data_IF_250237683599
#
_entry.id   IF_250237683599
#
_cell.length_a   1.000
_cell.length_b   1.000
_cell.length_c   1.000
_cell.angle_alpha   90.00
_cell.angle_beta   90.00
_cell.angle_gamma   90.00
#
_symmetry.space_group_name_H-M   'P 1'
#
loop_
_entity.id
_entity.type
_entity.pdbx_description
1 polymer ?
#
# COMPACT_ATOMS: atom_id res chain seq x y z
N UNK A 1 -17.39 47.75 15.15
CA UNK A 1 -18.19 47.10 14.33
C UNK A 1 -16.54 46.57 13.39
N UNK A 2 -15.47 45.86 14.37
CA UNK A 2 -14.23 45.45 13.84
C UNK A 2 -13.69 43.86 14.45
N UNK A 3 -14.26 43.61 15.46
CA UNK A 3 -13.79 42.48 16.13
C UNK A 3 -14.29 41.38 15.25
N UNK A 4 -15.60 41.05 15.33
CA UNK A 4 -16.51 39.99 14.31
C UNK A 4 -16.28 39.84 12.82
N UNK A 5 -15.33 40.80 12.08
CA UNK A 5 -15.53 40.78 11.07
C UNK A 5 -13.68 39.99 10.74
N UNK A 6 -13.20 39.96 11.98
CA UNK A 6 -11.43 39.76 12.09
C UNK A 6 -11.74 38.52 12.62
N UNK A 7 -12.31 38.05 13.25
CA UNK A 7 -12.09 37.09 13.82
C UNK A 7 -13.10 35.82 12.34
N UNK A 8 -14.02 36.21 11.75
CA UNK A 8 -13.72 35.53 10.31
C UNK A 8 -13.06 35.09 9.22
N UNK A 9 -12.21 35.90 9.02
CA UNK A 9 -11.23 36.44 8.17
C UNK A 9 -10.39 35.32 8.34
N UNK A 10 -9.82 35.51 10.07
CA UNK A 10 -8.36 34.47 10.33
C UNK A 10 -9.05 33.26 10.55
N UNK A 11 -10.71 32.43 10.36
CA UNK A 11 -10.66 31.53 10.22
C UNK A 11 -10.68 31.13 8.78
N UNK A 12 -10.82 31.51 7.65
CA UNK A 12 -10.97 31.69 6.58
C UNK A 12 -9.12 31.15 5.99
N UNK A 13 -8.81 32.40 6.71
CA UNK A 13 -7.07 32.10 6.58
C UNK A 13 -6.40 30.37 6.68
N UNK A 14 -7.39 30.04 7.83
CA UNK A 14 -6.60 29.25 8.39
C UNK A 14 -7.11 28.04 7.41
N UNK A 15 -8.10 27.50 6.83
CA UNK A 15 -9.13 26.98 6.19
C UNK A 15 -8.57 26.85 4.93
N UNK A 16 -7.55 27.98 3.93
CA UNK A 16 -7.52 28.40 3.00
C UNK A 16 -6.22 27.68 2.80
N UNK A 17 -5.31 27.71 4.08
CA UNK A 17 -4.12 27.54 4.02
C UNK A 17 -3.81 25.94 3.95
N UNK A 18 -5.00 25.54 5.10
CA UNK A 18 -4.84 24.03 4.83
C UNK A 18 -5.00 23.30 3.68
N UNK A 19 -5.99 24.18 2.82
CA UNK A 19 -6.33 23.30 1.57
C UNK A 19 -5.18 23.20 0.92
N UNK A 20 -4.35 24.17 1.05
CA UNK A 20 -3.17 24.85 0.47
C UNK A 20 -2.04 23.83 0.27
N UNK A 21 -2.27 23.21 1.27
CA UNK A 21 -0.82 22.27 2.36
C UNK A 21 -1.43 21.01 2.01
N UNK A 22 -2.87 20.26 1.60
CA UNK A 22 -3.18 19.53 0.79
C UNK A 22 -2.56 18.95 -0.67
N UNK A 23 -2.92 20.40 -1.02
CA UNK A 23 -3.03 20.39 -2.52
C UNK A 23 -1.53 20.30 -3.14
N UNK A 24 -0.88 20.93 -2.72
CA UNK A 24 0.78 20.85 -2.85
C UNK A 24 1.26 19.54 -1.92
N UNK A 25 1.18 19.24 -1.09
CA UNK A 25 1.26 17.94 -0.89
C UNK A 25 0.98 16.33 -1.93
N UNK A 26 -0.19 16.36 -2.27
CA UNK A 26 -0.53 15.59 -3.27
C UNK A 26 -0.14 15.69 -4.29
N UNK A 27 0.37 17.13 -4.93
CA UNK A 27 1.07 17.39 -5.80
C UNK A 27 2.65 16.26 -6.07
N UNK A 28 3.08 17.13 -4.96
CA UNK A 28 4.78 16.35 -4.67
C UNK A 28 4.48 15.32 -4.98
N UNK A 29 4.04 14.33 -3.95
CA UNK A 29 4.07 12.92 -3.56
C UNK A 29 3.39 12.69 -4.88
N UNK A 30 2.06 12.77 -5.24
CA UNK A 30 2.65 12.55 -7.50
C UNK A 30 3.12 12.43 -8.02
N UNK A 31 3.96 13.63 -8.04
CA UNK A 31 5.33 13.83 -8.97
C UNK A 31 6.47 13.01 -8.35
N UNK A 32 6.25 12.66 -6.99
CA UNK A 32 7.79 11.87 -6.61
C UNK A 32 7.04 10.39 -7.03
N UNK A 33 6.27 9.72 -7.15
CA UNK A 33 5.34 8.24 -7.48
C UNK A 33 5.58 8.71 -8.97
N UNK A 34 5.35 9.28 -9.81
CA UNK A 34 5.83 9.33 -10.93
C UNK A 34 7.38 9.33 -11.25
N UNK A 35 7.85 9.50 -10.80
CA UNK A 35 9.54 10.03 -10.47
C UNK A 35 9.91 8.44 -10.69
N UNK A 36 9.52 8.15 -9.38
CA UNK A 36 9.86 6.17 -8.84
C UNK A 36 9.88 5.54 -9.92
N UNK A 37 8.42 5.72 -10.48
CA UNK A 37 7.77 4.72 -11.52
C UNK A 37 8.89 5.39 -12.55
N UNK A 38 8.95 6.24 -13.39
CA UNK A 38 10.23 5.89 -14.46
C UNK A 38 11.71 5.53 -13.88
N UNK A 39 12.28 5.92 -12.61
CA UNK A 39 13.35 5.22 -12.46
C UNK A 39 13.27 3.67 -12.66
N UNK A 40 12.12 3.53 -12.11
CA UNK A 40 11.96 1.79 -11.90
C UNK A 40 12.18 0.78 -13.55
N UNK A 41 11.38 1.72 -14.38
CA UNK A 41 11.08 1.19 -16.18
C UNK A 41 12.61 1.42 -16.39
N UNK A 42 13.25 2.61 -16.47
CA UNK A 42 14.72 2.85 -16.32
C UNK A 42 15.68 2.12 -16.46
N UNK A 43 15.50 1.28 -14.98
CA UNK A 43 16.49 0.35 -14.53
C UNK A 43 15.86 -0.93 -15.12
N UNK A 44 15.22 -1.25 -15.32
CA UNK A 44 14.41 -2.21 -16.32
C UNK A 44 14.80 -2.24 -17.75
N UNK A 45 15.08 -1.72 -18.38
CA UNK A 45 15.60 -1.10 -19.64
C UNK A 45 17.06 -0.60 -19.61
N UNK A 46 17.96 -0.57 -18.83
CA UNK A 46 18.96 -0.70 -18.73
C UNK A 46 19.62 -2.26 -18.72
N UNK A 47 18.96 -2.85 -17.44
CA UNK A 47 18.77 -4.55 -17.20
C UNK A 47 18.31 -5.29 -18.42
N UNK A 48 17.94 -4.58 -19.18
CA UNK A 48 17.54 -5.95 -20.38
C UNK A 48 18.46 -5.34 -21.61
N UNK A 49 18.85 -4.30 -21.56
CA UNK A 49 19.79 -3.79 -22.77
C UNK A 49 21.41 -4.80 -22.39
N UNK A 50 21.83 -4.48 -21.01
CA UNK A 50 22.74 -5.43 -20.36
C UNK A 50 22.61 -6.70 -20.69
N UNK A 51 21.47 -7.38 -20.72
CA UNK A 51 21.15 -9.11 -20.93
C UNK A 51 21.80 -9.09 -22.32
N UNK A 52 20.92 -8.16 -23.49
CA UNK A 52 21.39 -8.02 -25.18
C UNK A 52 22.85 -8.14 -25.46
N UNK A 53 23.42 -7.04 -24.55
CA UNK A 53 25.11 -6.95 -24.52
C UNK A 53 25.65 -8.04 -24.50
N UNK A 54 25.13 -8.76 -23.15
CA UNK A 54 25.92 -9.84 -23.16
C UNK A 54 25.76 -11.21 -23.87
N UNK A 55 24.25 -11.26 -24.57
CA UNK A 55 24.24 -12.19 -25.59
C UNK A 55 25.15 -11.59 -26.87
N UNK A 56 24.98 -10.98 -27.48
CA UNK A 56 26.48 -10.52 -28.29
C UNK A 56 27.70 -11.26 -28.27
N UNK A 57 28.13 -10.82 -26.43
CA UNK A 57 29.37 -11.24 -26.18
C UNK A 57 29.77 -12.66 -26.05
N UNK A 58 28.69 -13.36 -26.12
CA UNK A 58 29.00 -14.87 -25.46
C UNK A 58 29.04 -15.18 -27.16
N UNK A 59 27.95 -14.93 -27.83
CA UNK A 59 27.98 -15.26 -29.39
C UNK A 59 29.35 -14.92 -29.97
N UNK A 60 29.96 -13.57 -30.18
CA UNK A 60 31.57 -13.27 -30.16
C UNK A 60 32.31 -14.37 -29.32
N UNK A 61 32.40 -14.70 -28.09
CA UNK A 61 33.32 -15.32 -27.96
C UNK A 61 33.15 -16.95 -28.32
N UNK A 62 32.37 -17.18 -28.77
CA UNK A 62 31.99 -19.08 -29.51
C UNK A 62 32.55 -18.61 -30.68
N UNK A 63 32.14 -17.78 -31.80
CA UNK A 63 32.80 -17.83 -32.88
C UNK A 63 34.65 -17.46 -32.35
N UNK A 64 34.85 -16.85 -31.66
CA UNK A 64 36.39 -16.77 -31.22
C UNK A 64 37.14 -18.10 -31.07
N UNK A 65 35.80 -18.93 -30.19
CA UNK A 65 36.94 -20.34 -29.88
C UNK A 65 36.88 -21.10 -30.84
N UNK A 66 36.23 -21.19 -31.97
CA UNK A 66 35.68 -21.56 -32.78
C UNK A 66 37.15 -21.60 -33.90
N UNK A 67 37.07 -20.08 -34.17
CA UNK A 67 38.09 -19.66 -34.80
C UNK A 67 40.02 -20.30 -34.29
N UNK A 68 40.09 -20.02 -32.70
CA UNK A 68 40.96 -20.56 -32.47
C UNK A 68 41.26 -22.28 -32.77
N UNK A 69 40.34 -23.30 -32.06
CA UNK A 69 40.08 -24.27 -32.50
C UNK A 69 40.71 -24.53 -33.99
N UNK A 70 40.34 -23.78 -34.45
CA UNK A 70 40.53 -24.45 -36.02
C UNK A 70 41.60 -24.09 -36.52
N UNK A 71 42.41 -23.20 -35.90
CA UNK A 71 43.95 -22.87 -35.65
C UNK A 71 44.60 -23.71 -35.49
N UNK A 72 44.57 -23.84 -34.13
CA UNK A 72 45.39 -24.93 -33.24
C UNK A 72 45.16 -26.13 -34.18
N UNK A 73 44.53 -26.53 -34.61
CA UNK A 73 43.93 -27.80 -35.44
C UNK A 73 45.33 -27.80 -36.82
N UNK A 74 44.69 -26.60 -37.21
CA UNK A 74 45.71 -26.36 -38.58
C UNK A 74 47.06 -26.66 -38.43
N UNK A 75 47.76 -25.85 -37.09
CA UNK A 75 49.06 -26.30 -36.41
C UNK A 75 49.66 -27.30 -36.39
N UNK A 76 48.23 -28.17 -35.59
CA UNK A 76 49.11 -29.37 -35.61
C UNK A 76 49.51 -30.27 -36.77
N UNK A 77 48.55 -30.15 -37.49
CA UNK A 77 48.91 -30.77 -38.79
C UNK A 77 49.74 -30.44 -39.40
N UNK A 78 50.60 -29.17 -39.58
CA UNK A 78 51.65 -28.80 -39.94
C UNK A 78 52.78 -29.09 -39.09
N UNK A 79 52.88 -29.21 -37.39
CA UNK A 79 53.58 -29.74 -36.54
C UNK A 79 54.22 -31.35 -37.23
N UNK A 80 52.31 -32.14 -37.21
CA UNK A 80 52.67 -33.44 -37.70
C UNK A 80 53.60 -34.09 -39.28
N UNK A 81 53.21 -33.19 -39.56
CA UNK A 81 54.02 -32.72 -40.82
C UNK A 81 55.32 -32.74 -40.76
N UNK A 82 56.09 -31.71 -39.82
CA UNK A 82 57.34 -31.41 -40.06
C UNK A 82 58.33 -32.25 -38.92
N UNK A 83 57.11 -33.11 -38.56
CA UNK A 83 57.75 -34.55 -37.64
C UNK A 83 58.06 -35.51 -38.24
N UNK A 84 56.73 -35.73 -39.61
CA UNK A 84 57.00 -36.55 -40.25
C UNK A 84 58.42 -36.49 -41.19
N UNK A 85 58.38 -35.12 -41.83
CA UNK A 85 60.00 -35.03 -42.78
C UNK A 85 61.58 -34.61 -41.49
N UNK A 86 61.31 -34.64 -40.40
CA UNK A 86 61.99 -34.93 -39.26
C UNK A 86 62.94 -36.48 -39.46
N UNK A 87 61.55 -37.22 -39.47
CA UNK A 87 62.13 -38.69 -39.86
C UNK A 87 62.57 -39.46 -40.51
N UNK A 88 61.88 -38.90 -42.13
CA UNK A 88 62.04 -39.45 -42.95
C UNK A 88 63.13 -38.47 -43.52
N UNK A 89 64.13 -37.48 -42.98
CA UNK A 89 65.68 -36.53 -43.59
C UNK A 89 66.65 -37.14 -43.68
N UNK A 90 67.13 -37.14 -44.46
CA UNK A 90 68.84 -37.46 -44.92
C UNK A 90 69.42 -36.74 -44.17
N UNK A 91 71.20 -37.01 -43.50
CA UNK A 91 72.23 -36.12 -43.08
C UNK A 91 72.58 -34.40 -43.77
N UNK A 92 71.54 -34.52 -45.16
CA UNK A 92 72.00 -33.23 -46.02
C UNK A 92 70.82 -32.31 -46.46
N UNK A 93 69.64 -32.72 -45.65
CA UNK A 93 68.17 -32.31 -45.96
C UNK A 93 68.48 -30.88 -44.70
N UNK A 94 67.93 -29.58 -44.82
CA UNK A 94 67.91 -28.73 -44.17
C UNK A 94 66.52 -28.75 -43.26
N UNK A 95 67.33 -29.85 -42.33
CA UNK A 95 66.28 -29.35 -40.82
C UNK A 95 66.05 -28.11 -39.99
N UNK A 96 66.52 -27.06 -40.21
CA UNK A 96 66.03 -26.51 -39.73
C UNK A 96 64.76 -25.77 -39.37
N UNK A 97 64.33 -25.40 -40.58
CA UNK A 97 62.95 -25.05 -40.59
C UNK A 97 61.96 -26.20 -39.74
N UNK A 98 61.90 -27.42 -39.78
CA UNK A 98 60.42 -28.57 -39.30
C UNK A 98 61.30 -28.27 -37.88
N UNK A 99 62.35 -28.20 -37.20
CA UNK A 99 62.65 -28.26 -35.79
C UNK A 99 61.83 -27.02 -34.87
N UNK A 100 62.32 -25.55 -36.08
CA UNK A 100 61.08 -24.53 -35.51
C UNK A 100 59.96 -24.98 -35.64
N UNK A 101 59.50 -25.36 -36.41
CA UNK A 101 57.74 -25.60 -36.82
C UNK A 101 57.83 -26.74 -35.28
N UNK A 102 58.56 -27.91 -34.73
CA UNK A 102 58.18 -28.56 -34.12
C UNK A 102 58.64 -27.84 -32.49
N UNK A 103 59.51 -27.30 -32.21
CA UNK A 103 59.90 -26.41 -31.23
C UNK A 103 58.71 -25.32 -30.45
N UNK A 104 58.39 -24.99 -31.76
CA UNK A 104 57.16 -23.68 -32.10
C UNK A 104 56.23 -23.98 -30.87
N UNK A 105 55.80 -25.74 -30.49
CA UNK A 105 54.54 -26.09 -30.01
C UNK A 105 55.10 -25.59 -28.29
N UNK A 106 54.10 -24.52 -28.04
CA UNK A 106 54.59 -24.58 -26.63
C UNK A 106 53.26 -24.66 -25.43
N UNK A 107 52.32 -24.86 -26.15
CA UNK A 107 51.03 -25.30 -25.61
C UNK A 107 49.59 -26.23 -25.60
N UNK A 108 50.14 -26.82 -26.97
CA UNK A 108 49.07 -28.15 -27.66
C UNK A 108 49.99 -29.16 -26.66
N UNK A 109 49.07 -29.71 -26.25
CA UNK A 109 49.17 -31.07 -26.08
C UNK A 109 49.06 -31.94 -26.54
N UNK A 110 50.33 -33.16 -27.09
CA UNK A 110 50.61 -33.79 -28.01
C UNK A 110 50.97 -34.93 -27.30
N UNK A 111 50.59 -35.88 -27.55
CA UNK A 111 51.21 -37.57 -27.05
C UNK A 111 51.25 -38.44 -28.20
N UNK A 112 52.23 -38.45 -28.66
CA UNK A 112 53.02 -39.82 -29.97
C UNK A 112 52.86 -41.07 -29.22
N UNK A 113 52.10 -41.75 -29.58
CA UNK A 113 52.26 -43.16 -29.72
C UNK A 113 52.61 -44.07 -30.61
N UNK A 114 53.36 -45.41 -30.54
CA UNK A 114 53.29 -46.61 -31.41
C UNK A 114 51.99 -47.03 -31.72
N UNK A 115 51.97 -47.96 -32.98
CA UNK A 115 50.96 -49.30 -33.30
C UNK A 115 50.52 -49.97 -31.90
N UNK A 116 51.24 -50.15 -30.75
CA UNK A 116 51.31 -50.95 -29.68
C UNK A 116 50.72 -49.84 -28.36
N UNK A 117 50.29 -48.87 -28.50
CA UNK A 117 50.21 -47.86 -27.78
C UNK A 117 51.50 -47.41 -26.71
N UNK A 118 52.65 -47.56 -27.18
CA UNK A 118 53.88 -47.12 -25.96
C UNK A 118 53.86 -45.91 -26.49
N UNK A 119 54.13 -45.36 -25.68
CA UNK A 119 53.76 -43.59 -25.50
C UNK A 119 55.66 -43.08 -25.84
N UNK A 120 56.12 -42.70 -27.03
CA UNK A 120 56.77 -42.42 -27.54
C UNK A 120 57.49 -41.00 -27.33
N UNK A 121 56.34 -39.81 -27.31
CA UNK A 121 56.65 -38.55 -27.14
C UNK A 121 55.98 -37.94 -26.29
N UNK A 122 56.02 -36.80 -24.98
CA UNK A 122 54.88 -35.95 -24.62
C UNK A 122 55.03 -34.72 -24.76
N UNK A 123 54.17 -33.84 -25.00
CA UNK A 123 54.58 -32.40 -25.28
C UNK A 123 53.52 -32.01 -24.57
N UNK A 124 53.42 -30.86 -23.57
CA UNK A 124 52.67 -29.69 -22.87
C UNK A 124 51.61 -30.30 -22.23
N UNK A 125 52.06 -31.87 -21.50
CA UNK A 125 51.33 -32.15 -20.84
C UNK A 125 52.07 -33.16 -19.59
N UNK A 126 51.90 -33.16 -18.51
CA UNK A 126 52.60 -33.58 -16.98
C UNK A 126 51.83 -34.95 -16.69
N UNK A 127 50.60 -35.38 -17.40
CA UNK A 127 49.76 -36.55 -17.25
C UNK A 127 50.45 -38.11 -17.77
N UNK A 128 51.79 -38.38 -18.24
CA UNK A 128 52.22 -39.14 -18.76
C UNK A 128 53.24 -38.89 -19.10
N UNK A 129 54.32 -38.41 -18.10
CA UNK A 129 55.44 -38.36 -17.45
C UNK A 129 56.68 -39.62 -17.18
N UNK A 130 55.33 -40.34 -16.69
CA UNK A 130 56.06 -42.03 -15.72
C UNK A 130 55.65 -42.70 -16.64
N UNK A 131 54.29 -42.84 -17.25
CA UNK A 131 53.97 -43.85 -17.85
C UNK A 131 54.21 -44.16 -19.40
N UNK A 132 54.48 -45.22 -19.72
CA UNK A 132 55.33 -46.30 -20.85
C UNK A 132 53.66 -46.08 -21.36
N UNK A 133 52.93 -46.95 -21.49
CA UNK A 133 51.63 -46.65 -22.03
C UNK A 133 50.49 -45.94 -21.95
N UNK A 134 50.05 -45.85 -23.31
CA UNK A 134 48.85 -45.16 -23.48
C UNK A 134 46.86 -45.47 -23.34
N UNK A 135 46.63 -45.11 -22.18
CA UNK A 135 45.55 -46.34 -22.52
C UNK A 135 44.08 -46.07 -22.91
N UNK A 136 43.24 -46.65 -23.04
CA UNK A 136 41.75 -46.72 -23.57
C UNK A 136 40.76 -45.09 -23.17
N UNK A 137 40.91 -44.80 -21.53
CA UNK A 137 40.67 -43.88 -20.66
C UNK A 137 41.69 -42.57 -21.11
N UNK A 138 42.66 -42.77 -21.66
CA UNK A 138 43.53 -41.34 -21.96
C UNK A 138 43.54 -41.22 -23.03
N UNK A 139 43.05 -41.59 -24.21
CA UNK A 139 42.70 -41.87 -25.51
C UNK A 139 41.56 -40.71 -25.84
N UNK A 140 40.51 -40.87 -24.65
CA UNK A 140 39.28 -40.28 -24.42
C UNK A 140 39.14 -39.23 -24.23
N UNK A 141 40.52 -38.46 -23.60
CA UNK A 141 40.81 -37.14 -22.98
C UNK A 141 41.56 -36.77 -24.21
N UNK A 142 41.70 -37.12 -25.12
CA UNK A 142 42.20 -36.62 -26.46
C UNK A 142 41.59 -37.12 -27.76
N UNK A 143 40.27 -37.23 -27.56
CA UNK A 143 39.58 -37.78 -28.86
C UNK A 143 38.88 -36.62 -29.04
N UNK A 144 38.78 -35.50 -29.08
CA UNK A 144 38.14 -33.62 -29.94
C UNK A 144 38.66 -33.58 -30.83
N UNK A 145 39.78 -34.77 -31.66
CA UNK A 145 39.89 -34.97 -32.56
C UNK A 145 40.32 -36.14 -32.99
N UNK A 146 40.37 -37.12 -34.69
CA UNK A 146 40.88 -37.82 -34.69
C UNK A 146 42.82 -37.82 -34.43
N UNK A 147 43.32 -38.96 -34.19
CA UNK A 147 44.77 -38.84 -33.91
C UNK A 147 45.29 -37.98 -35.75
N UNK A 148 46.63 -37.50 -35.60
CA UNK A 148 47.26 -37.46 -36.74
C UNK A 148 48.30 -38.77 -37.05
N UNK A 149 48.21 -39.54 -37.94
CA UNK A 149 49.36 -40.52 -38.90
C UNK A 149 50.80 -39.84 -38.91
N UNK A 150 51.41 -40.43 -38.12
CA UNK A 150 52.71 -39.92 -38.80
C UNK A 150 53.74 -41.28 -39.10
N UNK A 151 54.01 -41.13 -40.46
CA UNK A 151 55.19 -42.42 -40.98
C UNK A 151 56.38 -41.61 -40.35
N UNK A 152 56.99 -42.69 -40.12
CA UNK A 152 58.30 -42.89 -39.57
C UNK A 152 59.22 -43.55 -40.57
N UNK A 153 60.70 -43.28 -40.70
CA UNK A 153 61.57 -43.91 -41.63
C UNK A 153 61.28 -45.71 -41.42
N UNK A 154 61.43 -46.35 -42.81
CA UNK A 154 60.37 -47.69 -43.02
C UNK A 154 58.76 -47.70 -43.30
N UNK A 155 58.10 -48.18 -42.84
CA UNK A 155 56.89 -49.25 -43.01
C UNK A 155 56.44 -48.59 -41.21
N UNK A 156 57.18 -47.88 -40.26
CA UNK A 156 56.61 -47.74 -39.00
C UNK A 156 55.35 -46.77 -39.01
N UNK A 157 54.30 -47.31 -38.28
CA UNK A 157 53.03 -45.92 -37.38
C UNK A 157 53.00 -45.74 -36.61
N UNK A 158 53.39 -43.92 -36.40
CA UNK A 158 53.11 -43.37 -35.02
C UNK A 158 51.47 -42.72 -35.26
N UNK A 159 50.90 -42.51 -34.39
CA UNK A 159 49.48 -41.64 -33.69
C UNK A 159 49.91 -40.26 -32.70
N UNK A 160 49.63 -39.17 -33.63
CA UNK A 160 49.51 -37.88 -32.53
C UNK A 160 48.39 -37.93 -31.93
N UNK A 161 47.94 -38.15 -30.81
CA UNK A 161 46.59 -37.61 -29.75
C UNK A 161 47.54 -35.82 -29.60
N UNK A 162 46.10 -35.42 -30.13
CA UNK A 162 46.39 -34.25 -29.54
C UNK A 162 45.07 -33.61 -28.93
N UNK A 163 44.74 -32.28 -27.73
CA UNK A 163 43.93 -31.59 -27.84
C UNK A 163 43.75 -30.36 -27.65
N UNK A 164 42.57 -29.76 -27.94
CA UNK A 164 43.08 -28.12 -27.45
C UNK A 164 44.30 -27.55 -26.76
N UNK A 165 45.00 -25.93 -27.06
CA UNK A 165 45.50 -25.92 -25.90
C UNK A 165 45.37 -25.78 -24.41
N UNK A 166 46.42 -25.80 -23.48
CA UNK A 166 45.61 -25.23 -22.51
C UNK A 166 45.68 -23.53 -21.89
N UNK A 167 46.12 -22.45 -22.90
CA UNK A 167 45.29 -21.46 -23.33
C UNK A 167 43.88 -21.68 -23.20
N UNK A 168 43.68 -22.61 -24.12
CA UNK A 168 42.26 -23.01 -25.03
C UNK A 168 41.12 -22.97 -23.84
N UNK A 169 41.23 -23.79 -22.75
CA UNK A 169 40.67 -24.65 -21.75
C UNK A 169 40.46 -23.21 -20.69
N UNK A 170 41.62 -22.94 -20.16
CA UNK A 170 41.96 -21.64 -19.28
C UNK A 170 40.90 -20.46 -19.53
N UNK A 171 40.94 -20.18 -21.18
CA UNK A 171 40.21 -18.89 -21.76
C UNK A 171 38.60 -18.75 -21.37
N UNK A 172 38.76 -20.70 -22.17
CA UNK A 172 36.84 -21.19 -21.84
C UNK A 172 36.53 -21.25 -20.21
N UNK A 173 37.30 -21.26 -19.37
CA UNK A 173 36.58 -21.66 -18.03
C UNK A 173 36.76 -20.49 -17.68
N UNK A 174 37.41 -19.43 -17.68
CA UNK A 174 37.26 -17.91 -17.04
C UNK A 174 36.59 -17.21 -17.84
N UNK A 175 36.01 -17.22 -19.10
CA UNK A 175 35.06 -16.82 -19.60
C UNK A 175 33.25 -17.18 -19.37
N UNK A 176 33.55 -18.66 -18.87
CA UNK A 176 32.12 -19.29 -17.97
C UNK A 176 32.12 -18.81 -16.69
N UNK A 177 33.50 -19.25 -15.99
CA UNK A 177 33.20 -18.56 -14.56
C UNK A 177 32.04 -16.33 -14.16
N UNK A 178 33.24 -15.90 -15.31
CA UNK A 178 32.59 -14.83 -15.22
C UNK A 178 31.59 -14.21 -16.17
N UNK A 179 30.77 -15.22 -16.90
CA UNK A 179 29.49 -15.61 -17.40
C UNK A 179 28.61 -15.80 -16.27
N UNK A 180 28.95 -16.61 -15.92
CA UNK A 180 28.11 -16.72 -14.10
C UNK A 180 27.58 -16.53 -13.00
N UNK A 181 29.39 -15.87 -13.28
CA UNK A 181 29.03 -14.90 -11.32
C UNK A 181 27.98 -13.59 -11.99
N UNK A 182 28.23 -12.84 -13.56
CA UNK A 182 27.66 -11.97 -13.50
C UNK A 182 25.93 -11.93 -13.53
N UNK A 183 25.77 -12.63 -14.22
CA UNK A 183 23.98 -13.79 -14.48
C UNK A 183 23.79 -13.89 -13.49
N UNK A 184 24.51 -14.41 -12.28
CA UNK A 184 23.78 -14.46 -10.71
C UNK A 184 23.70 -13.14 -9.73
N UNK A 185 24.61 -12.13 -10.26
CA UNK A 185 24.81 -10.84 -9.53
C UNK A 185 23.63 -10.23 -9.93
N UNK A 186 23.17 -10.40 -11.46
CA UNK A 186 22.15 -9.25 -12.01
C UNK A 186 20.82 -10.27 -11.76
N UNK A 187 20.61 -11.46 -11.89
CA UNK A 187 19.40 -11.71 -11.72
C UNK A 187 19.08 -11.58 -10.06
N UNK A 188 19.73 -11.88 -9.24
CA UNK A 188 19.12 -11.91 -7.71
C UNK A 188 19.80 -10.59 -6.96
N UNK A 189 20.10 -9.47 -7.39
CA UNK A 189 20.50 -8.18 -6.89
C UNK A 189 19.61 -6.97 -7.39
N UNK A 190 19.02 -6.59 -8.75
CA UNK A 190 18.95 -5.77 -9.51
C UNK A 190 17.83 -5.42 -9.29
N UNK A 191 16.63 -6.22 -8.90
CA UNK A 191 15.51 -6.04 -9.06
C UNK A 191 14.23 -6.58 -8.17
N UNK A 192 13.33 -5.44 -7.61
CA UNK A 192 12.48 -5.72 -6.65
C UNK A 192 10.94 -5.97 -7.16
N UNK A 193 11.39 -5.53 -8.41
CA UNK A 193 10.26 -5.89 -9.83
C UNK A 193 9.99 -6.76 -10.43
N UNK A 194 8.93 -7.81 -10.68
CA UNK A 194 8.60 -8.82 -10.86
C UNK A 194 8.73 -8.48 -12.43
N UNK A 195 9.68 -9.88 -12.89
CA UNK A 195 9.99 -10.01 -14.47
C UNK A 195 9.44 -11.39 -14.94
N UNK A 196 9.41 -11.53 -16.31
CA UNK A 196 9.25 -12.79 -16.87
C UNK A 196 10.02 -12.64 -18.41
N UNK A 197 10.97 -13.56 -18.62
CA UNK A 197 11.34 -13.75 -19.68
C UNK A 197 11.19 -14.65 -20.18
N UNK A 198 10.48 -14.65 -22.09
CA UNK A 198 9.97 -15.76 -22.80
C UNK A 198 10.47 -15.47 -24.01
N UNK A 199 10.00 -17.12 -24.41
CA UNK A 199 10.79 -16.81 -25.81
C UNK A 199 10.14 -16.50 -26.70
N UNK A 200 10.18 -16.22 -28.33
CA UNK A 200 9.33 -15.63 -29.42
C UNK A 200 7.85 -15.82 -29.59
N UNK A 201 7.42 -17.01 -28.86
CA UNK A 201 6.02 -17.25 -29.19
C UNK A 201 5.25 -17.24 -27.61
N UNK A 202 6.10 -16.40 -26.52
CA UNK A 202 5.34 -15.71 -25.66
C UNK A 202 5.05 -16.79 -24.58
N UNK A 203 5.32 -18.11 -24.71
CA UNK A 203 4.43 -19.38 -24.26
C UNK A 203 5.25 -20.01 -23.07
N UNK A 204 6.50 -20.01 -23.82
CA UNK A 204 7.85 -21.00 -22.94
C UNK A 204 9.04 -19.77 -22.14
N UNK A 205 8.32 -20.11 -20.78
CA UNK A 205 9.91 -18.97 -19.79
C UNK A 205 10.77 -19.64 -20.05
N UNK A 206 11.59 -18.87 -20.04
CA UNK A 206 12.99 -18.94 -20.25
C UNK A 206 13.90 -18.56 -18.62
N UNK A 207 13.73 -17.51 -18.30
CA UNK A 207 13.88 -17.15 -16.69
C UNK A 207 12.75 -16.27 -15.71
N UNK A 208 12.61 -15.86 -14.81
CA UNK A 208 11.94 -15.09 -14.26
C UNK A 208 12.78 -14.58 -12.60
N UNK A 209 12.36 -13.38 -12.08
CA UNK A 209 13.29 -12.93 -11.40
C UNK A 209 11.53 -11.67 -10.49
N UNK A 210 12.62 -11.27 -9.33
CA UNK A 210 11.57 -10.12 -8.63
C UNK A 210 10.48 -10.35 -7.96
N UNK A 211 11.16 -11.59 -7.01
CA UNK A 211 10.19 -12.22 -6.15
C UNK A 211 8.60 -13.05 -6.29
N UNK A 212 8.82 -13.08 -7.87
CA UNK A 212 7.48 -14.15 -7.87
C UNK A 212 7.85 -15.14 -7.53
N UNK A 213 6.69 -16.03 -7.07
CA UNK A 213 6.79 -17.39 -6.93
C UNK A 213 6.51 -18.17 -8.01
N UNK A 214 7.41 -19.34 -7.72
CA UNK A 214 7.78 -19.98 -8.56
C UNK A 214 6.53 -21.04 -8.87
N UNK A 215 5.55 -21.04 -8.09
CA UNK A 215 4.22 -21.43 -8.12
C UNK A 215 3.38 -21.46 -9.32
N UNK A 216 3.58 -20.12 -9.58
CA UNK A 216 2.53 -19.23 -10.40
C UNK A 216 3.34 -19.13 -11.67
N UNK A 217 4.76 -19.48 -12.06
CA UNK A 217 5.18 -19.34 -13.19
C UNK A 217 5.11 -20.58 -13.53
N UNK A 218 5.37 -22.09 -12.97
CA UNK A 218 4.91 -23.29 -13.76
C UNK A 218 3.16 -23.62 -14.29
N UNK A 219 2.39 -23.30 -13.48
CA UNK A 219 1.03 -22.88 -13.62
C UNK A 219 0.43 -22.30 -15.20
N UNK A 220 -0.04 -23.12 -16.50
CA UNK A 220 0.33 -22.44 -17.40
C UNK A 220 -0.98 -21.17 -17.89
N UNK A 221 -1.70 -21.38 -16.60
CA UNK A 221 -2.99 -20.25 -16.67
C UNK A 221 -2.76 -19.61 -15.97
N UNK A 222 -2.32 -19.05 -14.83
CA UNK A 222 -1.92 -17.95 -13.90
C UNK A 222 -0.74 -17.47 -14.54
N UNK A 223 0.54 -18.41 -15.21
CA UNK A 223 1.25 -17.39 -16.41
C UNK A 223 0.67 -16.54 -17.26
N UNK A 224 -0.04 -17.20 -17.64
CA UNK A 224 -1.12 -16.26 -19.20
C UNK A 224 -1.85 -15.00 -18.59
N UNK A 225 -2.45 -15.06 -17.04
CA UNK A 225 -3.09 -13.93 -16.41
C UNK A 225 -2.15 -13.21 -16.25
N UNK A 226 -0.75 -13.60 -15.30
CA UNK A 226 0.15 -12.82 -14.89
C UNK A 226 0.74 -11.95 -16.39
N UNK A 227 1.15 -13.19 -17.42
CA UNK A 227 1.81 -11.83 -18.61
C UNK A 227 0.75 -11.03 -19.25
N UNK A 228 -0.94 -11.18 -19.19
CA UNK A 228 -1.76 -10.61 -19.99
C UNK A 228 -1.84 -9.06 -18.84
N UNK A 229 -1.85 -9.15 -17.91
CA UNK A 229 -1.77 -7.74 -16.74
C UNK A 229 -0.06 -7.08 -16.51
N UNK A 230 0.73 -7.68 -16.60
CA UNK A 230 2.13 -6.72 -17.36
C UNK A 230 2.62 -6.31 -18.58
N UNK A 231 1.60 -6.81 -19.50
CA UNK A 231 1.24 -6.14 -20.65
C UNK A 231 0.03 -5.16 -21.06
N UNK A 232 -0.99 -5.04 -19.77
CA UNK A 232 -1.43 -3.83 -19.89
C UNK A 232 -1.13 -2.81 -19.05
N UNK A 233 -0.28 -3.23 -18.24
CA UNK A 233 0.55 -2.22 -17.49
C UNK A 233 1.38 -1.64 -18.10
N UNK A 234 2.79 -2.28 -19.24
CA UNK A 234 3.77 -1.75 -19.76
C UNK A 234 3.93 -2.44 -20.70
N UNK A 235 4.80 -1.72 -21.94
CA UNK A 235 4.78 -2.51 -23.10
C UNK A 235 6.21 -3.56 -22.65
N UNK A 236 6.12 -5.11 -22.93
CA UNK A 236 7.47 -5.64 -22.81
C UNK A 236 8.56 -5.27 -23.84
N UNK A 237 9.81 -5.51 -23.28
CA UNK A 237 11.26 -5.33 -23.74
C UNK A 237 11.53 -6.65 -24.82
N UNK A 238 12.15 -6.13 -26.45
CA UNK A 238 12.41 -7.30 -27.04
C UNK A 238 14.09 -6.91 -26.91
N UNK A 239 14.49 -8.16 -26.78
CA UNK A 239 16.09 -8.97 -26.36
C UNK A 239 16.07 -9.81 -27.47
N UNK A 240 17.36 -9.68 -28.04
CA UNK A 240 17.70 -11.36 -28.91
C UNK A 240 18.53 -11.20 -28.03
N UNK A 241 18.70 -12.89 -28.51
CA UNK A 241 19.39 -13.67 -27.45
C UNK A 241 19.81 -14.85 -28.24
N UNK A 242 21.59 -15.48 -27.60
CA UNK A 242 21.93 -16.47 -28.60
C UNK A 242 21.23 -17.67 -28.99
N UNK A 243 20.85 -18.15 -29.93
CA UNK A 243 20.13 -19.34 -30.28
C UNK A 243 18.96 -19.41 -30.37
N UNK A 244 18.20 -18.49 -29.89
CA UNK A 244 16.36 -17.70 -29.88
C UNK A 244 16.13 -16.90 -30.48
N UNK A 245 15.67 -16.70 -32.07
CA UNK A 245 15.29 -15.47 -32.87
C UNK A 245 15.27 -14.20 -32.12
N UNK A 246 14.18 -14.38 -31.04
CA UNK A 246 13.52 -12.84 -30.15
C UNK A 246 13.09 -13.41 -29.04
N UNK A 247 13.35 -13.06 -27.72
CA UNK A 247 12.91 -13.54 -26.64
C UNK A 247 11.97 -11.89 -26.00
N UNK A 248 11.08 -11.95 -25.17
CA UNK A 248 10.01 -10.93 -24.49
C UNK A 248 10.08 -10.53 -23.14
N UNK A 249 10.55 -9.72 -22.90
CA UNK A 249 11.26 -9.44 -21.07
C UNK A 249 9.47 -8.40 -21.23
N UNK A 250 8.69 -9.25 -20.13
CA UNK A 250 7.29 -8.64 -19.48
C UNK A 250 7.62 -8.21 -17.72
N UNK A 251 6.76 -7.04 -17.50
CA UNK A 251 7.26 -6.55 -16.27
C UNK A 251 6.77 -5.35 -15.97
N UNK A 252 5.78 -5.70 -14.25
CA UNK A 252 5.03 -4.58 -14.28
C UNK A 252 5.86 -3.65 -13.12
N UNK A 253 4.89 -2.85 -12.38
CA UNK A 253 5.67 -2.06 -11.28
C UNK A 253 5.84 -2.98 -9.91
N UNK A 254 6.82 -2.51 -9.47
CA UNK A 254 7.51 -3.35 -7.60
C UNK A 254 6.07 -2.98 -7.14
N UNK A 255 6.03 -4.23 -5.65
CA UNK A 255 5.18 -4.22 -5.16
C UNK A 255 4.93 -3.27 -4.36
N UNK A 256 6.28 -2.36 -3.76
CA UNK A 256 6.64 -0.92 -2.84
C UNK A 256 5.91 -0.03 -3.61
N UNK A 257 6.31 0.18 -4.93
CA UNK A 257 5.56 1.29 -5.55
C UNK A 257 4.11 1.31 -5.59
N UNK A 258 3.91 -0.14 -5.92
CA UNK A 258 2.27 -0.62 -6.02
C UNK A 258 1.40 -0.01 -4.77
N UNK A 259 2.09 -0.36 -3.38
CA UNK A 259 1.64 0.63 -2.21
C UNK A 259 2.03 1.83 -1.30
N UNK A 260 2.81 2.16 -2.49
CA UNK A 260 3.14 3.84 -2.61
C UNK A 260 1.97 4.72 -3.43
N UNK A 261 1.30 4.15 -4.09
CA UNK A 261 0.31 4.62 -4.64
C UNK A 261 -0.38 4.86 -3.99
N UNK A 262 -1.37 3.68 -3.06
CA UNK A 262 -2.30 3.80 -2.10
C UNK A 262 -2.10 5.22 -0.75
N UNK A 263 -0.85 5.15 -0.50
CA UNK A 263 -0.68 5.80 0.46
C UNK A 263 -1.30 7.51 0.77
N UNK A 264 -1.54 8.19 -0.41
CA UNK A 264 -2.14 9.17 -0.18
C UNK A 264 -3.52 9.43 -0.10
N UNK A 265 -3.99 8.39 -0.42
CA UNK A 265 -5.39 7.96 -0.28
C UNK A 265 -5.80 7.88 1.23
N UNK A 266 -5.02 6.99 1.94
CA UNK A 266 -5.26 6.40 3.31
C UNK A 266 -4.45 7.70 3.78
N UNK A 267 -3.92 8.67 3.74
CA UNK A 267 -3.19 9.46 4.49
C UNK A 267 -4.53 10.61 4.73
N UNK A 268 -4.82 10.95 3.29
CA UNK A 268 -6.26 11.93 3.35
C UNK A 268 -7.77 11.40 4.17
N UNK A 269 -7.68 10.20 4.27
CA UNK A 269 -8.57 9.63 4.89
C UNK A 269 -8.69 9.72 6.68
N UNK A 270 -7.33 9.62 7.07
CA UNK A 270 -7.08 9.92 8.12
C UNK A 270 -6.56 11.39 8.63
N UNK A 271 -6.42 12.16 7.99
CA UNK A 271 -6.73 13.68 8.26
C UNK A 271 -8.29 13.74 8.19
N UNK A 272 -8.91 14.13 7.21
CA UNK A 272 -10.61 13.75 7.20
C UNK A 272 -11.11 13.33 8.52
N UNK A 273 -10.51 12.07 8.85
CA UNK A 273 -11.31 11.56 10.02
C UNK A 273 -11.07 12.58 11.02
N UNK A 274 -9.82 12.78 11.51
CA UNK A 274 -9.03 14.04 12.45
C UNK A 274 -10.08 15.18 12.23
N UNK A 275 -10.10 16.04 11.33
CA UNK A 275 -10.80 17.40 10.69
C UNK A 275 -12.21 16.90 11.54
N UNK A 276 -12.82 15.68 10.97
CA UNK A 276 -14.54 15.70 11.91
C UNK A 276 -14.53 15.21 12.88
N UNK A 277 -13.55 14.52 13.94
CA UNK A 277 -13.28 14.71 15.27
C UNK A 277 -13.36 15.70 15.85
N UNK A 278 -12.29 16.35 15.41
CA UNK A 278 -11.83 17.61 15.52
C UNK A 278 -13.22 18.68 16.04
N UNK A 279 -13.66 19.21 14.78
CA UNK A 279 -14.73 19.46 14.85
C UNK A 279 -16.00 19.20 15.40
N UNK A 280 -16.59 17.97 15.54
CA UNK A 280 -17.36 17.39 16.54
C UNK A 280 -17.19 17.66 17.84
N UNK A 281 -16.12 17.38 18.49
CA UNK A 281 -15.66 17.24 19.75
C UNK A 281 -15.78 19.13 20.16
N UNK A 282 -15.36 20.21 19.10
CA UNK A 282 -15.32 21.66 19.42
C UNK A 282 -16.75 21.96 19.10
N UNK A 283 -17.61 21.69 18.14
CA UNK A 283 -18.87 21.81 18.03
C UNK A 283 -19.78 21.49 19.69
N UNK A 284 -19.36 20.30 19.90
CA UNK A 284 -19.85 19.40 21.23
C UNK A 284 -19.55 20.74 22.01
N UNK A 285 -18.37 20.99 22.47
CA UNK A 285 -17.67 21.62 23.67
C UNK A 285 -18.60 23.29 23.43
N UNK A 286 -18.48 23.70 22.57
CA UNK A 286 -19.15 25.05 22.30
C UNK A 286 -20.48 25.17 22.40
N UNK A 287 -20.95 24.02 22.41
CA UNK A 287 -22.61 23.83 22.60
C UNK A 287 -22.55 23.69 24.07
N UNK A 288 -22.31 23.15 24.63
CA UNK A 288 -22.29 22.81 26.18
C UNK A 288 -22.03 24.13 26.53
N UNK A 289 -20.55 24.86 26.40
CA UNK A 289 -20.05 26.24 27.30
C UNK A 289 -21.65 27.35 27.15
N UNK A 290 -22.36 27.15 26.12
CA UNK A 290 -23.69 28.14 26.07
C UNK A 290 -24.48 27.55 26.67
N UNK A 291 -25.04 26.22 26.65
CA UNK A 291 -26.11 25.66 27.47
C UNK A 291 -25.89 26.08 28.93
N UNK A 292 -24.82 26.19 29.50
CA UNK A 292 -23.83 26.33 30.76
C UNK A 292 -24.14 27.69 31.08
N UNK A 293 -23.72 28.68 30.22
CA UNK A 293 -24.02 30.12 30.14
C UNK A 293 -25.24 30.47 30.52
N UNK A 294 -26.38 30.40 29.38
CA UNK A 294 -27.79 30.65 29.62
C UNK A 294 -28.39 29.87 30.97
N UNK A 295 -27.92 28.69 30.99
CA UNK A 295 -28.39 28.16 32.64
C UNK A 295 -28.32 28.59 33.76
N UNK A 296 -26.33 29.56 33.82
CA UNK A 296 -26.53 30.38 34.94
C UNK A 296 -27.02 31.85 34.79
N UNK A 297 -27.10 32.22 33.79
CA UNK A 297 -27.72 33.56 33.58
C UNK A 297 -29.33 33.38 33.91
N UNK A 298 -29.79 32.35 33.57
CA UNK A 298 -31.26 32.32 34.31
C UNK A 298 -31.43 32.24 35.60
N UNK A 299 -30.41 31.42 36.01
CA UNK A 299 -30.49 31.59 37.47
C UNK A 299 -30.18 32.94 38.31
N UNK A 300 -29.11 33.27 38.07
CA UNK A 300 -29.18 34.70 38.22
C UNK A 300 -29.63 36.12 38.14
N UNK A 301 -30.67 35.51 37.04
CA UNK A 301 -31.73 36.67 36.76
C UNK A 301 -33.04 36.24 37.77
N UNK A 302 -33.31 34.88 38.11
CA UNK A 302 -34.45 34.33 38.93
C UNK A 302 -33.73 34.95 40.07
N UNK A 303 -32.87 35.00 40.79
CA UNK A 303 -32.82 35.13 41.88
C UNK A 303 -32.73 36.91 42.36
N UNK A 304 -31.83 37.33 41.22
CA UNK A 304 -32.43 39.08 41.26
C UNK A 304 -33.61 39.39 41.05
N UNK A 305 -34.66 38.71 40.43
CA UNK A 305 -36.12 39.28 40.06
C UNK A 305 -36.36 38.75 41.61
N UNK A 306 -36.55 38.15 42.79
CA UNK A 306 -37.08 37.49 43.36
C UNK A 306 -37.14 38.29 45.10
N UNK A 307 -35.59 39.21 44.93
CA UNK A 307 -36.14 40.10 46.13
C UNK A 307 -37.04 41.25 45.81
N UNK A 308 -36.82 41.75 44.53
CA UNK A 308 -37.85 43.23 44.02
C UNK A 308 -39.54 42.25 43.98
N UNK A 309 -40.15 41.30 44.18
CA UNK A 309 -40.99 40.42 43.97
C UNK A 309 -41.43 40.22 45.49
N UNK A 310 -40.44 40.25 46.22
CA UNK A 310 -40.93 39.81 47.87
C UNK A 310 -41.08 40.99 48.31
N UNK A 311 -40.34 42.10 47.76
CA UNK A 311 -40.94 43.55 48.79
C UNK A 311 -42.28 43.63 48.00
N UNK A 312 -42.34 44.09 46.56
CA UNK A 312 -44.17 43.59 46.73
C UNK A 312 -44.76 42.93 46.96
N UNK A 313 -45.01 41.91 47.70
CA UNK A 313 -45.57 41.08 48.30
C UNK A 313 -45.91 41.50 49.58
N UNK A 314 -44.63 42.28 50.37
CA UNK A 314 -44.83 42.59 51.60
C UNK A 314 -45.58 43.87 51.66
N UNK A 315 -45.13 44.70 50.54
CA UNK A 315 -46.49 46.06 50.83
C UNK A 315 -47.68 45.73 49.74
N UNK A 316 -48.01 44.86 49.27
CA UNK A 316 -49.83 44.40 48.91
C UNK A 316 -50.26 44.19 50.54
N UNK A 317 -49.36 42.74 50.87
CA UNK A 317 -50.00 42.72 52.21
C UNK A 317 -50.32 43.91 53.42
N UNK A 318 -49.82 44.86 53.45
CA UNK A 318 -49.75 45.75 54.33
C UNK A 318 -51.00 46.98 53.75
N UNK A 319 -50.98 46.69 52.42
CA UNK A 319 -52.35 47.55 51.91
C UNK A 319 -53.56 46.91 51.76
N UNK A 320 -53.81 45.70 51.92
CA UNK A 320 -55.17 44.67 51.75
C UNK A 320 -55.20 44.84 53.63
N UNK A 321 -54.35 45.01 54.45
CA UNK A 321 -54.96 45.17 56.06
C UNK A 321 -55.43 46.86 55.86
N UNK A 322 -54.75 47.54 55.24
CA UNK A 322 -55.74 49.21 55.42
C UNK A 322 -56.73 49.06 54.05
N UNK A 323 -56.83 48.46 53.40
CA UNK A 323 -58.25 48.53 52.53
C UNK A 323 -58.90 46.61 51.97
N UNK A 324 -59.35 46.68 52.68
CA UNK A 324 -59.70 44.62 52.98
C UNK A 324 -60.60 44.58 51.35
N UNK A 325 -61.66 45.83 51.25
CA UNK A 325 -62.63 45.50 49.87
C UNK A 325 -61.95 45.95 49.04
N UNK A 326 -60.78 46.08 48.46
CA UNK A 326 -60.31 46.50 47.23
C UNK A 326 -59.92 45.57 46.07
N UNK A 327 -60.89 44.96 45.34
CA UNK A 327 -60.98 44.36 44.11
C UNK A 327 -59.43 44.07 43.36
N UNK A 328 -58.71 45.51 43.46
CA UNK A 328 -57.84 45.51 42.96
C UNK A 328 -56.44 45.12 43.37
N UNK A 329 -56.75 45.23 44.74
CA UNK A 329 -55.34 44.43 45.63
C UNK A 329 -55.41 43.08 45.17
N UNK A 330 -56.39 42.34 45.05
CA UNK A 330 -56.73 40.99 45.33
C UNK A 330 -56.03 40.46 43.61
N UNK A 331 -56.25 40.86 42.76
CA UNK A 331 -55.72 40.88 41.46
C UNK A 331 -54.07 41.38 41.64
N UNK A 332 -53.69 42.33 41.99
CA UNK A 332 -52.17 42.44 42.00
C UNK A 332 -51.85 41.28 42.77
N UNK A 333 -52.00 40.57 43.72
CA UNK A 333 -51.67 39.67 44.31
C UNK A 333 -51.20 38.53 43.63
N UNK A 334 -52.34 38.48 42.43
CA UNK A 334 -52.51 36.95 41.42
C UNK A 334 -51.04 37.40 40.79
N UNK A 335 -50.96 38.19 40.33
CA UNK A 335 -49.67 39.03 39.69
C UNK A 335 -48.55 38.58 39.92
N UNK A 336 -47.99 38.70 41.21
CA UNK A 336 -47.11 38.63 42.35
C UNK A 336 -46.89 37.57 42.35
N UNK A 337 -48.48 36.32 42.55
CA UNK A 337 -47.39 35.27 42.84
C UNK A 337 -47.35 34.45 41.42
N UNK A 338 -48.07 34.95 40.46
CA UNK A 338 -47.48 34.17 38.90
C UNK A 338 -46.17 34.61 38.78
N UNK A 339 -45.22 36.10 38.81
CA UNK A 339 -44.07 36.14 39.27
C UNK A 339 -43.15 35.32 39.55
N UNK A 340 -43.86 35.13 41.14
CA UNK A 340 -43.37 34.09 41.95
C UNK A 340 -42.50 33.00 41.19
N UNK A 341 -44.34 32.33 41.02
CA UNK A 341 -43.91 31.57 40.23
C UNK A 341 -43.22 31.16 39.17
N UNK A 342 -42.79 32.17 38.51
CA UNK A 342 -42.04 32.28 36.59
C UNK A 342 -40.73 32.24 37.65
N UNK A 343 -40.63 33.43 38.20
CA UNK A 343 -39.43 33.53 38.54
C UNK A 343 -38.61 32.06 39.28
N UNK A 344 -39.57 31.32 40.24
CA UNK A 344 -38.67 29.93 40.35
C UNK A 344 -38.47 28.85 39.66
N UNK A 345 -39.80 28.90 38.71
CA UNK A 345 -39.09 27.92 37.46
C UNK A 345 -38.11 28.44 36.66
N UNK A 346 -37.81 29.74 36.03
CA UNK A 346 -36.22 30.09 36.02
C UNK A 346 -34.85 29.99 37.26
N UNK A 347 -35.63 29.71 38.17
CA UNK A 347 -34.02 29.54 39.56
C UNK A 347 -33.93 28.13 38.97
N UNK A 348 -34.53 26.73 38.50
CA UNK A 348 -34.22 25.94 38.62
C UNK A 348 -33.77 25.23 36.91
N UNK A 349 -33.58 26.55 36.12
CA UNK A 349 -33.10 26.05 34.42
C UNK A 349 -31.57 25.72 34.65
N UNK A 350 -31.38 24.20 34.64
CA UNK A 350 -29.67 24.00 34.70
C UNK A 350 -29.33 23.46 35.90
N UNK A 351 -30.19 23.48 36.81
CA UNK A 351 -29.84 22.60 37.96
C UNK A 351 -30.43 21.24 37.48
N UNK A 352 -29.57 20.19 38.98
CA UNK A 352 -30.34 18.54 38.30
C UNK A 352 -31.45 18.53 39.03
N UNK A 353 -32.49 17.85 38.03
CA UNK A 353 -33.90 17.59 38.64
C UNK A 353 -34.30 17.29 40.14
N UNK A 354 -34.46 16.89 41.23
CA UNK A 354 -34.74 16.03 41.94
C UNK A 354 -36.02 15.43 41.40
N UNK A 355 -35.75 14.04 41.88
CA UNK A 355 -36.84 12.85 40.87
C UNK A 355 -37.62 12.44 42.41
N UNK A 356 -38.74 12.19 42.51
CA UNK A 356 -39.59 11.57 43.00
C UNK A 356 -40.11 10.47 42.26
N UNK A 357 -41.09 9.49 43.36
CA UNK A 357 -41.35 8.30 42.51
C UNK A 357 -43.01 9.17 43.16
N UNK A 358 -43.27 9.06 41.92
CA UNK A 358 -44.88 9.44 41.16
C UNK A 358 -45.59 9.36 40.25
N UNK A 359 -47.04 9.09 40.35
CA UNK A 359 -47.98 8.88 39.78
C UNK A 359 -47.98 9.93 38.47
N UNK A 360 -48.05 9.34 37.47
CA UNK A 360 -47.84 10.59 36.46
C UNK A 360 -49.49 10.37 35.73
N UNK A 361 -50.49 9.48 35.76
CA UNK A 361 -51.81 9.49 35.45
C UNK A 361 -52.10 10.30 36.64
N UNK A 362 -52.15 10.60 37.82
CA UNK A 362 -52.47 11.76 38.63
C UNK A 362 -52.20 13.19 38.03
N UNK A 363 -50.64 13.15 38.05
CA UNK A 363 -50.25 14.74 37.60
C UNK A 363 -51.08 14.83 36.16
N UNK A 364 -51.00 14.43 35.21
CA UNK A 364 -52.10 14.64 33.88
C UNK A 364 -53.12 14.86 34.43
N UNK A 365 -53.98 14.18 35.06
CA UNK A 365 -55.40 14.48 35.18
C UNK A 365 -55.28 15.78 36.20
N UNK A 366 -54.51 15.77 37.10
CA UNK A 366 -54.57 17.48 37.69
C UNK A 366 -54.59 18.80 37.00
N UNK A 367 -53.52 18.57 35.90
CA UNK A 367 -52.91 19.61 34.85
C UNK A 367 -54.34 19.73 34.09
N UNK A 368 -54.78 19.04 33.07
CA UNK A 368 -56.27 18.60 32.73
C UNK A 368 -57.34 19.23 33.50
N UNK A 369 -57.26 18.97 34.37
CA UNK A 369 -58.39 19.29 35.32
C UNK A 369 -58.37 21.41 35.92
N UNK A 370 -56.73 21.35 35.91
CA UNK A 370 -56.50 22.57 36.50
C UNK A 370 -56.86 23.40 34.64
N UNK A 371 -56.46 22.72 33.73
CA UNK A 371 -56.28 24.00 32.64
C UNK A 371 -58.09 24.13 32.10
N UNK A 372 -58.89 22.87 32.56
CA UNK A 372 -60.33 23.19 32.02
C UNK A 372 -60.87 23.91 32.84
N UNK A 373 -60.72 24.26 33.99
CA UNK A 373 -60.97 25.10 34.48
C UNK A 373 -60.76 27.08 34.42
N UNK A 374 -59.90 26.97 33.65
CA UNK A 374 -59.31 28.19 33.54
C UNK A 374 -59.32 28.50 31.85
N UNK A 375 -60.07 27.56 30.92
CA UNK A 375 -59.95 27.66 29.39
C UNK A 375 -61.49 27.95 28.96
N UNK A 376 -61.83 28.48 27.90
CA UNK A 376 -63.02 28.58 27.40
C UNK A 376 -63.86 27.29 27.43
N UNK A 377 -65.21 27.45 28.07
CA UNK A 377 -66.27 26.08 28.22
C UNK A 377 -66.69 25.54 26.76
N UNK A 378 -65.86 26.27 25.49
CA UNK A 378 -65.92 25.67 24.51
C UNK A 378 -64.77 24.50 24.02
N UNK A 379 -64.17 24.47 24.71
CA UNK A 379 -62.55 23.81 24.77
C UNK A 379 -63.04 22.51 25.43
N UNK A 380 -62.84 20.93 24.79
CA UNK A 380 -63.47 20.02 25.39
C UNK A 380 -62.12 19.22 26.22
N UNK A 381 -61.46 18.87 26.99
CA UNK A 381 -60.68 17.94 27.00
C UNK A 381 -61.02 16.54 27.02
N UNK A 382 -60.38 15.76 26.49
CA UNK A 382 -60.38 14.14 26.59
C UNK A 382 -59.42 13.69 26.71
N UNK A 383 -59.09 12.98 28.07
CA UNK A 383 -57.94 11.91 28.53
C UNK A 383 -57.88 10.66 28.33
N UNK A 384 -57.82 10.05 27.67
CA UNK A 384 -57.76 8.50 26.91
C UNK A 384 -56.51 7.57 27.85
N UNK A 385 -56.48 6.99 29.10
CA UNK A 385 -55.35 6.26 29.92
C UNK A 385 -55.92 4.88 29.54
N UNK A 386 -54.52 4.18 28.39
CA UNK A 386 -54.91 2.65 28.22
C UNK A 386 -53.82 1.91 28.74
N UNK A 387 -53.52 2.38 29.61
CA UNK A 387 -52.58 1.63 31.16
C UNK A 387 -53.41 0.90 31.64
N UNK A 388 -52.72 -0.41 32.04
CA UNK A 388 -53.75 -1.56 32.68
C UNK A 388 -53.44 -1.13 34.21
N UNK A 389 -52.24 -0.41 34.83
CA UNK A 389 -51.81 0.26 36.27
C UNK A 389 -51.38 1.48 35.90
N UNK A 390 -51.50 1.98 37.34
CA UNK A 390 -51.25 3.54 36.92
C UNK A 390 -49.38 3.79 37.22
N UNK A 391 -48.56 3.47 36.57
CA UNK A 391 -47.00 3.55 36.69
C UNK A 391 -46.91 4.53 38.08
N UNK A 392 -45.77 4.07 38.65
CA UNK A 392 -44.98 4.93 39.70
C UNK A 392 -43.71 5.02 38.86
N UNK A 393 -43.65 6.35 38.27
CA UNK A 393 -42.40 7.04 38.13
C UNK A 393 -41.21 7.88 38.64
N UNK A 394 -40.34 7.57 38.51
CA UNK A 394 -39.10 8.69 39.47
C UNK A 394 -39.33 9.88 38.18
N UNK A 395 -39.57 11.00 38.43
CA UNK A 395 -39.71 11.64 37.66
C UNK A 395 -40.15 13.23 38.72
N UNK A 396 -39.40 14.32 37.92
CA UNK A 396 -39.94 15.81 38.70
C UNK A 396 -41.41 16.15 38.62
N UNK A 397 -42.20 16.27 39.32
CA UNK A 397 -43.22 16.73 39.26
C UNK A 397 -43.66 17.90 38.77
N UNK A 398 -42.87 18.95 39.13
CA UNK A 398 -42.93 20.56 38.87
C UNK A 398 -43.07 21.03 37.37
N UNK A 399 -41.82 19.79 36.75
CA UNK A 399 -41.26 19.88 35.47
C UNK A 399 -42.26 18.86 34.57
N UNK A 400 -42.67 18.29 35.11
CA UNK A 400 -44.30 17.48 34.20
C UNK A 400 -45.14 17.88 34.04
N UNK A 401 -45.52 18.75 35.08
CA UNK A 401 -46.69 20.12 34.96
C UNK A 401 -46.62 21.12 34.36
N UNK A 402 -44.99 21.84 34.35
CA UNK A 402 -45.03 22.66 33.70
C UNK A 402 -44.83 22.36 32.28
N UNK A 403 -44.23 21.16 31.89
CA UNK A 403 -44.88 20.26 30.26
C UNK A 403 -45.79 21.08 29.70
N UNK A 404 -46.87 19.67 30.13
CA UNK A 404 -47.96 19.73 29.98
C UNK A 404 -48.99 20.93 30.23
N UNK A 405 -48.59 21.84 31.10
CA UNK A 405 -49.37 23.66 31.02
C UNK A 405 -48.90 24.00 29.95
N UNK A 406 -47.62 23.74 29.19
CA UNK A 406 -47.28 24.83 28.24
C UNK A 406 -47.84 23.93 26.71
N UNK A 407 -47.90 22.94 26.87
CA UNK A 407 -48.33 21.96 25.96
C UNK A 407 -50.13 22.38 25.81
N UNK A 408 -50.75 22.06 26.59
CA UNK A 408 -52.43 22.70 26.99
C UNK A 408 -52.33 23.85 26.82
N UNK A 409 -51.60 25.18 27.14
CA UNK A 409 -51.78 26.25 26.56
C UNK A 409 -51.84 26.44 25.01
N UNK A 410 -50.62 26.03 24.40
CA UNK A 410 -50.22 26.32 23.19
C UNK A 410 -51.61 25.08 22.40
N UNK A 411 -51.98 24.69 22.82
CA UNK A 411 -52.90 23.86 22.06
C UNK A 411 -54.39 24.78 22.17
N UNK A 412 -54.38 25.33 23.63
CA UNK A 412 -55.76 26.02 23.52
C UNK A 412 -55.57 27.77 22.55
N UNK A 413 -54.34 28.17 22.50
CA UNK A 413 -53.81 28.99 21.45
C UNK A 413 -54.10 28.83 19.93
N UNK A 414 -53.81 27.26 19.67
CA UNK A 414 -53.80 27.37 18.31
C UNK A 414 -55.53 26.84 18.25
N UNK A 415 -56.51 26.62 18.87
CA UNK A 415 -57.87 26.63 18.35
C UNK A 415 -58.46 27.99 18.39
N UNK A 416 -57.90 29.30 19.63
CA UNK A 416 -58.49 30.11 19.16
C UNK A 416 -59.48 30.79 19.73
N UNK A 417 -60.24 31.40 19.72
CA UNK A 417 -61.55 31.40 19.66
C UNK A 417 -62.76 30.38 19.13
N UNK A 418 -62.74 29.68 18.29
CA UNK A 418 -63.52 28.58 17.85
C UNK A 418 -64.25 27.48 18.91
N UNK A 419 -64.63 26.50 19.09
CA UNK A 419 -65.05 25.36 19.51
C UNK A 419 -63.70 24.39 19.26
N UNK A 420 -63.59 23.46 19.83
CA UNK A 420 -62.07 22.57 20.12
C UNK A 420 -61.93 21.30 20.71
N UNK A 421 -61.33 20.03 20.63
CA UNK A 421 -61.20 19.11 21.43
C UNK A 421 -59.35 19.04 21.74
N UNK A 422 -59.25 18.59 22.77
CA UNK A 422 -57.51 18.67 22.98
C UNK A 422 -57.69 16.94 23.51
N UNK A 423 -57.06 16.64 23.23
CA UNK A 423 -57.10 14.73 23.10
C UNK A 423 -55.54 14.14 23.82
N UNK A 424 -55.20 13.82 24.45
CA UNK A 424 -54.66 13.78 25.74
C UNK A 424 -54.27 11.87 25.57
N UNK A 425 -53.55 11.16 24.68
CA UNK A 425 -53.33 9.59 24.99
C UNK A 425 -52.14 9.11 26.18
N UNK A 426 -52.54 8.20 26.95
CA UNK A 426 -51.12 7.72 27.48
C UNK A 426 -51.36 6.56 27.41
N UNK A 427 -50.03 5.90 26.85
CA UNK A 427 -50.45 3.85 26.81
C UNK A 427 -48.67 3.98 27.14
N UNK A 428 -48.19 2.28 27.43
CA UNK A 428 -47.14 1.92 27.05
C UNK A 428 -46.12 1.82 25.66
N UNK A 429 -45.50 1.91 25.41
CA UNK A 429 -45.07 1.89 24.58
C UNK A 429 -43.67 0.44 24.31
N UNK A 430 -44.42 -0.63 23.49
CA UNK A 430 -43.76 -1.91 23.33
C UNK A 430 -42.60 -1.84 22.57
#
# INVERSE_FOLDING_TARGET
MNLYSKKRNSKLFLVVFALLIVVVSLWYTNRFLNKLAREEQSQIRIWAKAIGQKADLVNYTEHLFKNLREKEHRYIQLWALAMKKLGEASLDDEMSFYMEVVSGNKDIPVVVVDTNNIIQAVLNTNKYKESSFFSLADKRHFTSYPPIIIKVYGDEVQYAYYRNSNLYYRLKRTLDDYTNLFLNEVVSTSLSTPVIITDSSKTKVLSYGGNLDSTDVYDSTMLHQHIDKMVADNEPIIVDLPGATHCYIFYEDSQILTEMKWFPLIFFFVISLFLILGYSLFSFSRRSEQSKVWAGMAKETAHQLGTPISSLMGWIEVLKMQYPNEEGLAEMSKDIDRLTLVSERFSKIGSDPDFNDENIVEIIESVISYMERRSSQRIEYIFINNLKEDPILRLNKQLIVWVFENLFRNAVDAIGNGKGKIKVFISLHD
#
